data_IF_023530873119
#
_entry.id   IF_023530873119
#
_cell.length_a   1.000
_cell.length_b   1.000
_cell.length_c   1.000
_cell.angle_alpha   90.00
_cell.angle_beta   90.00
_cell.angle_gamma   90.00
#
_symmetry.space_group_name_H-M   'P 1'
#
loop_
_entity.id
_entity.type
_entity.pdbx_description
1 polymer ?
#
# COMPACT_ATOMS: atom_id res chain seq x y z
N UNK A 1 -14.87 -0.98 -16.57
CA UNK A 1 -14.05 -1.97 -15.89
C UNK A 1 -14.51 -1.95 -14.71
N UNK A 2 -13.87 -3.26 -13.94
CA UNK A 2 -14.54 -2.93 -12.49
C UNK A 2 -13.19 -3.72 -11.52
N UNK A 3 -13.39 -2.36 -10.25
CA UNK A 3 -12.08 -2.82 -9.28
C UNK A 3 -12.37 -3.89 -8.81
N UNK A 4 -11.14 -4.73 -8.77
CA UNK A 4 -11.55 -5.86 -7.83
C UNK A 4 -10.27 -6.39 -6.84
N UNK A 5 -9.41 -5.16 -7.28
CA UNK A 5 -8.31 -5.68 -5.51
C UNK A 5 -7.69 -3.88 -5.64
N UNK A 6 -8.22 -3.62 -4.71
CA UNK A 6 -7.43 -2.01 -4.10
C UNK A 6 -6.09 -2.29 -3.68
N UNK A 7 -5.20 -1.20 -3.75
CA UNK A 7 -3.85 -1.43 -2.98
C UNK A 7 -4.01 0.04 -2.43
N UNK A 8 -3.97 -0.28 -0.53
CA UNK A 8 -3.73 1.25 0.10
C UNK A 8 -2.31 1.58 0.06
N UNK A 9 -1.90 2.74 -0.08
CA UNK A 9 -0.24 3.09 -0.06
C UNK A 9 -0.52 3.75 1.99
N UNK A 10 0.07 3.01 2.54
CA UNK A 10 -0.35 3.43 4.17
C UNK A 10 1.09 4.05 4.49
N UNK A 11 0.70 5.07 5.70
CA UNK A 11 1.74 5.52 6.30
C UNK A 11 1.67 5.53 7.93
N UNK A 12 2.91 5.20 8.95
CA UNK A 12 2.51 5.59 9.72
C UNK A 12 1.71 6.87 10.69
N UNK A 13 0.80 7.05 10.04
CA UNK A 13 -0.02 8.63 10.88
C UNK A 13 -1.27 8.63 10.61
N UNK A 14 -2.04 8.87 11.53
CA UNK A 14 -3.40 9.08 11.92
C UNK A 14 -4.29 9.25 10.64
N UNK A 15 -3.57 10.29 9.40
CA UNK A 15 -4.05 10.47 8.29
C UNK A 15 -4.61 9.43 7.50
N UNK A 16 -3.70 8.29 7.77
CA UNK A 16 -4.00 6.96 7.25
C UNK A 16 -5.61 6.69 6.93
N UNK A 17 -5.80 6.78 7.96
CA UNK A 17 -7.26 6.31 8.16
C UNK A 17 -8.15 7.03 7.24
N UNK A 18 -7.80 8.36 6.94
CA UNK A 18 -8.90 8.74 5.95
C UNK A 18 -8.84 7.58 4.51
N UNK A 19 -7.31 7.03 4.31
CA UNK A 19 -7.19 6.65 3.03
C UNK A 19 -8.14 5.52 3.41
N UNK A 20 -7.72 4.33 4.20
CA UNK A 20 -8.65 3.06 4.73
C UNK A 20 -10.10 3.31 4.87
N UNK A 21 -10.19 4.66 5.02
CA UNK A 21 -12.14 4.77 5.08
C UNK A 21 -12.52 4.76 3.70
N UNK A 22 -11.68 5.46 3.02
CA UNK A 22 -11.85 5.42 1.49
C UNK A 22 -12.30 4.38 0.85
N UNK A 23 -10.98 3.60 0.96
CA UNK A 23 -10.67 2.09 0.30
C UNK A 23 -12.09 1.16 1.27
N UNK A 24 -12.34 1.29 1.74
CA UNK A 24 -13.44 0.77 2.73
C UNK A 24 -14.72 0.85 2.15
N UNK A 25 -15.04 2.12 1.91
CA UNK A 25 -15.73 2.64 1.21
C UNK A 25 -16.42 1.49 -0.22
N UNK A 26 -15.04 2.07 -1.31
CA UNK A 26 -15.20 1.76 -2.33
C UNK A 26 -14.81 0.05 -2.63
N UNK A 27 -14.52 -0.32 -1.56
CA UNK A 27 -14.60 -2.66 -1.23
C UNK A 27 -15.66 -2.96 -1.19
N UNK A 28 -16.49 -1.59 -0.56
CA UNK A 28 -17.93 -2.20 -0.44
C UNK A 28 -18.79 -2.19 -1.22
N UNK A 29 -18.70 -1.09 -2.27
CA UNK A 29 -19.59 -0.88 -3.14
C UNK A 29 -19.31 -1.30 -4.50
N UNK A 30 -18.16 -2.09 -4.77
CA UNK A 30 -17.38 -2.74 -5.63
C UNK A 30 -17.05 -3.67 -5.66
N UNK A 31 -17.81 -4.59 -4.35
CA UNK A 31 -16.73 -6.12 -4.00
C UNK A 31 -15.44 -6.43 -4.22
N UNK A 32 -14.85 -5.19 -4.08
CA UNK A 32 -13.12 -5.89 -4.28
C UNK A 32 -12.55 -5.89 -3.09
N UNK A 33 -11.20 -6.87 -3.25
CA UNK A 33 -10.50 -6.78 -1.85
C UNK A 33 -9.62 -5.72 -1.74
N UNK A 34 -9.17 -5.58 -0.67
CA UNK A 34 -7.85 -4.85 0.13
C UNK A 34 -6.62 -5.14 0.43
N UNK A 35 -5.88 -4.97 -0.16
CA UNK A 35 -4.30 -4.77 0.27
C UNK A 35 -3.59 -3.38 0.86
N UNK A 36 -2.65 -3.46 1.73
CA UNK A 36 -2.16 -2.10 2.13
C UNK A 36 -0.89 -2.79 1.60
N UNK A 37 0.13 -1.44 1.46
CA UNK A 37 1.60 -1.38 1.06
C UNK A 37 2.17 -0.24 1.84
N UNK A 38 3.11 -0.81 2.58
CA UNK A 38 3.89 0.37 2.95
C UNK A 38 5.74 0.42 2.77
N UNK A 39 5.81 2.02 2.55
CA UNK A 39 7.82 1.43 1.89
C UNK A 39 8.16 2.47 3.11
N UNK A 40 9.08 1.43 4.07
CA UNK A 40 10.36 1.96 4.63
C UNK A 40 10.98 2.40 3.90
N UNK A 41 11.02 4.38 4.16
CA UNK A 41 12.40 4.55 3.84
C UNK A 41 13.31 5.26 4.35
N UNK A 42 13.12 4.70 6.01
CA UNK A 42 13.72 5.29 7.10
C UNK A 42 15.93 4.53 7.32
N UNK A 43 15.70 3.45 6.53
CA UNK A 43 17.17 2.89 6.68
C UNK A 43 17.16 2.14 5.48
N UNK A 44 17.39 3.26 4.53
CA UNK A 44 17.34 2.54 3.00
C UNK A 44 17.38 1.18 2.41
N UNK A 45 17.93 0.44 1.39
CA UNK A 45 17.71 -0.52 0.95
C UNK A 45 17.96 -1.51 1.76
N UNK A 46 17.43 -2.49 2.83
CA UNK A 46 17.53 -3.35 3.26
C UNK A 46 17.13 -5.24 2.38
N UNK A 47 15.91 -4.65 1.73
CA UNK A 47 15.26 -5.46 1.24
C UNK A 47 15.32 -5.31 -0.35
N UNK A 48 15.45 -6.69 -0.67
CA UNK A 48 15.58 -6.18 -2.60
C UNK A 48 13.94 -6.75 -3.15
N UNK A 49 13.25 -6.90 -2.37
CA UNK A 49 11.96 -7.23 -2.39
C UNK A 49 11.03 -6.70 -1.71
N UNK A 50 9.25 -6.15 -2.10
CA UNK A 50 8.78 -6.26 -1.12
C UNK A 50 7.72 -7.57 -0.52
N UNK A 51 7.75 -7.51 0.54
CA UNK A 51 7.21 -8.86 0.68
C UNK A 51 5.68 -8.35 1.83
N UNK A 52 5.07 -9.81 2.02
CA UNK A 52 3.70 -9.50 2.82
C UNK A 52 4.20 -10.40 4.18
N UNK A 53 3.64 -9.40 5.47
CA UNK A 53 4.04 -9.64 6.64
C UNK A 53 2.71 -10.86 6.97
N UNK A 54 1.84 -10.99 6.71
CA UNK A 54 0.67 -11.76 6.88
C UNK A 54 1.37 -13.17 6.45
N UNK A 55 1.34 -13.99 7.45
CA UNK A 55 2.12 -15.25 7.80
C UNK A 55 3.39 -15.59 7.92
N UNK A 56 4.09 -14.15 8.12
CA UNK A 56 5.66 -14.42 8.83
C UNK A 56 5.67 -13.73 9.76
N UNK A 57 4.93 -14.21 10.67
CA UNK A 57 5.05 -13.27 11.89
C UNK A 57 6.18 -13.92 12.57
N UNK A 58 6.88 -13.13 13.11
CA UNK A 58 8.19 -13.11 14.31
C UNK A 58 9.72 -14.03 13.42
N UNK A 59 9.96 -13.33 12.26
CA UNK A 59 10.96 -13.23 11.10
C UNK A 59 11.22 -11.98 10.95
N UNK A 60 10.61 -10.88 10.65
CA UNK A 60 10.67 -10.07 9.62
C UNK A 60 11.12 -9.10 10.75
N UNK A 61 12.71 -9.01 10.00
CA UNK A 61 13.60 -7.40 10.56
C UNK A 61 13.11 -6.19 10.40
N UNK A 62 11.66 -6.29 10.60
CA UNK A 62 10.99 -5.07 10.85
C UNK A 62 10.60 -4.59 11.99
N UNK A 63 10.71 -3.29 12.55
CA UNK A 63 10.45 -2.70 13.39
C UNK A 63 9.49 -3.22 14.10
N UNK A 64 8.82 -3.95 15.20
CA UNK A 64 7.44 -4.66 15.63
C UNK A 64 6.86 -3.52 15.81
N UNK A 65 7.14 -1.99 16.44
CA UNK A 65 6.32 -1.28 16.27
C UNK A 65 5.51 -1.04 14.97
N UNK A 66 6.13 -0.97 13.94
CA UNK A 66 5.58 -0.63 12.63
C UNK A 66 4.76 -1.89 12.40
N UNK A 67 4.91 -3.15 12.60
CA UNK A 67 3.99 -3.87 12.58
C UNK A 67 2.96 -4.28 13.38
N UNK A 68 3.20 -3.74 14.46
CA UNK A 68 1.96 -3.54 15.50
C UNK A 68 0.91 -2.26 14.67
N UNK A 69 1.12 -1.49 14.44
CA UNK A 69 0.93 -0.50 13.47
C UNK A 69 -0.04 -0.65 12.49
N UNK A 70 0.46 -1.02 11.78
CA UNK A 70 0.29 -1.90 10.13
C UNK A 70 -1.23 -3.14 10.54
N UNK A 71 -1.00 -4.07 11.76
CA UNK A 71 -2.27 -4.72 12.50
C UNK A 71 -3.30 -4.09 12.44
N UNK A 72 -2.78 -2.52 13.16
CA UNK A 72 -3.64 -1.90 14.19
C UNK A 72 -5.00 -1.24 12.64
N UNK A 73 -4.36 -0.62 12.02
CA UNK A 73 -4.79 -0.33 10.34
C UNK A 73 -5.51 -1.07 9.84
N UNK A 74 -5.17 -2.87 9.71
CA UNK A 74 -6.23 -3.54 9.80
C UNK A 74 -7.38 -4.00 9.69
N UNK A 75 -7.16 -3.88 11.65
CA UNK A 75 -8.20 -4.05 12.51
C UNK A 75 -9.09 -2.61 12.08
N UNK A 76 -8.65 -1.86 12.33
CA UNK A 76 -9.42 -0.04 11.78
C UNK A 76 -9.92 -0.48 10.67
N UNK A 77 -9.74 -0.50 9.49
CA UNK A 77 -10.69 -0.94 8.48
C UNK A 77 -11.93 -2.21 7.93
N UNK A 78 -11.83 -2.70 9.07
CA UNK A 78 -12.66 -3.82 9.13
C UNK A 78 -13.87 -4.65 8.22
N UNK A 79 -12.08 -4.96 7.47
CA UNK A 79 -12.43 -6.07 6.42
C UNK A 79 -11.48 -6.42 6.03
N UNK A 80 -11.63 -7.63 5.53
CA UNK A 80 -11.03 -8.45 5.41
C UNK A 80 -9.44 -7.86 4.27
N UNK A 81 -8.09 -7.73 5.38
CA UNK A 81 -6.94 -7.41 4.13
C UNK A 81 -6.61 -8.65 3.97
N UNK A 82 -6.21 -8.57 2.30
CA UNK A 82 -5.79 -9.64 1.89
C UNK A 82 -3.53 -9.72 1.82
N UNK A 83 -3.50 -8.86 1.71
CA UNK A 83 -1.98 -9.01 1.99
C UNK A 83 -1.86 -7.59 2.59
N UNK A 84 -0.88 -7.45 3.29
CA UNK A 84 -0.16 -6.37 3.71
C UNK A 84 1.57 -6.27 3.31
N UNK A 85 2.19 -5.31 2.01
CA UNK A 85 2.81 -5.39 1.76
C UNK A 85 4.03 -4.66 2.53
N UNK A 86 5.11 -4.99 2.69
CA UNK A 86 6.29 -4.03 3.33
C UNK A 86 7.53 -4.11 2.56
N UNK A 87 7.99 -2.83 2.12
CA UNK A 87 9.47 -3.00 1.45
C UNK A 87 10.28 -1.56 2.21
N UNK A 88 11.19 -1.60 1.31
CA UNK A 88 12.65 -0.49 1.95
C UNK A 88 12.86 -0.15 0.69
N UNK A 89 13.34 1.33 0.68
CA UNK A 89 14.00 1.62 -0.55
C UNK A 89 13.31 2.36 -2.03
N UNK A 90 13.98 1.54 -3.12
CA UNK A 90 12.83 1.99 -3.83
C UNK A 90 11.82 2.12 -4.50
N UNK A 91 11.10 2.81 -4.63
CA UNK A 91 9.53 2.36 -5.10
C UNK A 91 9.00 1.76 -5.88
N UNK A 92 9.92 1.83 -7.44
CA UNK A 92 9.17 1.66 -8.77
C UNK A 92 9.18 0.45 -9.07
N UNK A 93 10.29 -0.19 -9.37
CA UNK A 93 10.36 -1.97 -9.17
C UNK A 93 9.29 -2.35 -8.97
N UNK A 94 9.57 -2.83 -7.50
CA UNK A 94 9.17 -3.28 -6.68
C UNK A 94 7.65 -3.46 -6.24
N UNK A 95 7.07 -2.22 -6.43
CA UNK A 95 5.75 -1.87 -6.86
C UNK A 95 5.38 -2.48 -8.00
N UNK A 96 5.56 -2.04 -9.11
CA UNK A 96 5.36 -2.84 -10.10
C UNK A 96 4.87 -4.73 -10.10
N UNK A 97 5.63 -4.90 -9.15
CA UNK A 97 5.84 -6.82 -9.13
C UNK A 97 4.60 -6.96 -8.66
N UNK A 98 4.45 -6.12 -7.14
CA UNK A 98 2.87 -6.14 -6.44
C UNK A 98 2.11 -5.84 -7.12
N UNK A 99 1.92 -4.99 -8.06
CA UNK A 99 0.66 -4.82 -8.95
C UNK A 99 0.22 -5.83 -9.50
N UNK A 100 1.00 -6.46 -10.88
CA UNK A 100 1.18 -7.37 -11.51
C UNK A 100 1.17 -8.73 -11.39
N UNK A 101 1.63 -9.06 -9.73
CA UNK A 101 1.74 -10.62 -9.39
C UNK A 101 -0.10 -10.76 -8.48
N UNK A 102 -0.55 -9.61 -8.27
CA UNK A 102 -1.67 -9.81 -7.33
C UNK A 102 -2.82 -9.32 -8.27
N UNK A 103 -2.68 -8.76 -9.19
CA UNK A 103 -3.95 -8.27 -9.55
C UNK A 103 -4.85 -6.85 -9.49
N UNK A 104 -3.64 -6.35 -8.91
CA UNK A 104 -4.60 -4.87 -8.01
C UNK A 104 -4.93 -3.71 -9.22
N UNK A 105 -5.75 -3.36 -8.93
CA UNK A 105 -6.54 -2.43 -10.92
C UNK A 105 -6.64 -0.88 -10.04
N UNK A 106 -6.42 -0.83 -8.75
CA UNK A 106 -6.72 0.58 -8.46
C UNK A 106 -5.63 1.02 -7.08
N UNK A 107 -4.89 1.99 -7.04
CA UNK A 107 -3.97 2.42 -6.02
C UNK A 107 -4.47 3.73 -5.76
N UNK A 108 -4.74 3.56 -4.11
CA UNK A 108 -4.93 4.71 -3.44
C UNK A 108 -3.82 5.39 -2.80
N UNK A 109 -3.54 6.87 -2.82
CA UNK A 109 -2.46 7.23 -2.00
C UNK A 109 -2.55 8.71 -1.38
N UNK A 110 -2.21 9.37 0.02
CA UNK A 110 -2.02 10.72 0.13
C UNK A 110 -1.94 11.30 -0.57
N UNK A 111 -2.70 12.99 -0.60
CA UNK A 111 -1.62 14.06 -1.51
C UNK A 111 -0.07 14.35 -0.56
N UNK A 112 -0.47 14.46 1.04
CA UNK A 112 0.56 14.91 1.99
C UNK A 112 1.78 13.86 2.27
N UNK A 113 1.48 12.46 1.75
CA UNK A 113 2.29 11.42 2.41
C UNK A 113 3.82 11.45 1.36
N UNK A 114 4.98 10.96 1.92
CA UNK A 114 5.97 11.02 1.15
C UNK A 114 5.63 9.84 -0.21
N UNK A 115 4.74 9.08 -0.05
CA UNK A 115 4.61 7.88 -0.94
C UNK A 115 4.01 8.75 -2.10
N UNK A 116 3.13 9.56 -2.11
CA UNK A 116 2.96 10.23 -3.12
C UNK A 116 4.38 11.14 -3.90
N UNK A 117 5.23 11.44 -2.93
CA UNK A 117 6.47 12.21 -3.71
C UNK A 117 6.91 11.45 -4.46
N UNK A 118 6.99 10.21 -3.95
CA UNK A 118 7.85 8.84 -4.58
C UNK A 118 7.00 8.63 -5.84
N UNK A 119 5.79 8.68 -5.54
CA UNK A 119 5.64 7.82 -6.93
C UNK A 119 4.95 9.31 -7.95
N UNK A 120 4.91 10.28 -7.56
CA UNK A 120 5.06 11.44 -9.33
C UNK A 120 6.49 11.05 -9.52
N UNK A 121 7.72 10.97 -8.67
CA UNK A 121 8.96 10.53 -9.07
C UNK A 121 9.39 9.50 -10.20
N UNK A 122 8.18 8.56 -9.79
CA UNK A 122 8.65 7.88 -11.03
C UNK A 122 7.58 7.27 -11.32
N UNK A 123 6.21 7.62 -11.50
CA UNK A 123 5.00 7.56 -11.94
C UNK A 123 5.21 7.04 -13.54
N UNK A 124 5.57 7.31 -14.64
CA UNK A 124 5.55 7.20 -15.61
C UNK A 124 6.22 5.60 -15.94
N UNK A 125 7.18 5.23 -15.05
CA UNK A 125 7.81 3.86 -14.97
C UNK A 125 6.70 3.00 -14.45
N UNK A 126 5.84 3.70 -13.36
CA UNK A 126 4.58 2.42 -13.05
C UNK A 126 3.26 2.38 -13.82
N UNK A 127 3.40 3.58 -14.57
CA UNK A 127 1.84 3.32 -15.68
C UNK A 127 2.58 2.85 -16.87
N UNK A 128 3.26 3.14 -17.15
CA UNK A 128 3.87 2.80 -18.29
C UNK A 128 4.25 1.14 -18.71
N UNK A 129 4.33 0.46 -17.37
CA UNK A 129 4.93 -0.82 -17.57
C UNK A 129 3.54 -1.65 -17.16
N UNK A 130 2.71 -0.99 -15.65
CA UNK A 130 1.84 -1.65 -15.48
C UNK A 130 0.38 -0.73 -14.78
N UNK A 131 -0.03 -0.45 -16.08
CA UNK A 131 -0.99 0.65 -16.19
C UNK A 131 -2.30 0.45 -15.04
N UNK A 132 -2.45 1.67 -14.24
CA UNK A 132 -3.71 1.32 -12.93
C UNK A 132 -3.89 2.21 -12.99
N UNK A 133 -5.54 2.15 -12.29
CA UNK A 133 -5.74 3.45 -11.63
C UNK A 133 -5.28 4.02 -10.53
N UNK A 134 -5.39 5.30 -10.66
CA UNK A 134 -4.54 6.01 -9.33
C UNK A 134 -5.70 6.83 -8.68
N UNK A 135 -6.23 6.97 -7.33
CA UNK A 135 -6.75 8.07 -6.98
C UNK A 135 -5.71 8.59 -5.56
N UNK A 136 -5.96 9.65 -5.81
CA UNK A 136 -5.05 10.55 -4.80
C UNK A 136 -6.19 11.46 -3.89
N UNK A 137 -6.00 10.71 -2.38
CA UNK A 137 -7.24 11.70 -2.15
C UNK A 137 -6.42 12.70 -1.38
N UNK A 138 -7.07 14.00 -1.14
CA UNK A 138 -6.51 14.96 -0.24
C UNK A 138 -6.53 14.54 1.00
N UNK A 139 -5.56 15.33 2.28
CA UNK A 139 -5.24 14.85 3.29
C UNK A 139 -5.22 16.66 3.98
N UNK A 140 -5.43 16.85 5.05
CA UNK A 140 -5.19 18.22 5.78
C UNK A 140 -4.02 18.03 6.21
#
# INVERSE_FOLDING_TARGET
MEYRHILVAVELSDDTKVLINRAAFFADKLDAGISFVYIDGTHGEIYPEIFDIQGNEGNLPINEDTINHLKEFETYAKHTIKHIFVGTGDLSDKLKNVIEANGVDLLLCGHHHDFWHKLISHSKQIIDISPIDILVVPME
#
